data_IF_399290927160
#
_entry.id   IF_399290927160
#
_cell.length_a   1.000
_cell.length_b   1.000
_cell.length_c   1.000
_cell.angle_alpha   90.00
_cell.angle_beta   90.00
_cell.angle_gamma   90.00
#
_symmetry.space_group_name_H-M   'P 1'
#
loop_
_entity.id
_entity.type
_entity.pdbx_description
1 polymer ?
#
# COMPACT_ATOMS: atom_id res chain seq x y z
N UNK A 1 2.81 -17.68 1.67
CA UNK A 1 3.28 -17.62 0.07
C UNK A 1 2.72 -16.12 -0.18
N UNK A 2 3.40 -15.25 -1.40
CA UNK A 2 2.58 -13.97 -2.19
C UNK A 2 2.81 -14.76 -3.50
N UNK A 3 1.33 -14.03 -3.59
CA UNK A 3 0.98 -14.16 -5.45
C UNK A 3 0.05 -13.23 -6.07
N UNK A 4 -0.50 -13.36 -7.55
CA UNK A 4 -1.09 -12.37 -7.20
C UNK A 4 -2.76 -13.09 -7.36
N UNK A 5 -3.60 -12.13 -6.94
CA UNK A 5 -4.71 -12.52 -6.84
C UNK A 5 -5.67 -13.08 -7.74
N UNK A 6 -6.63 -13.79 -7.30
CA UNK A 6 -7.96 -14.29 -8.00
C UNK A 6 -9.15 -13.91 -7.80
N UNK A 7 -10.30 -13.93 -8.35
CA UNK A 7 -11.53 -13.75 -7.59
C UNK A 7 -12.12 -14.38 -7.09
N UNK A 8 -11.90 -15.48 -6.31
CA UNK A 8 -11.68 -16.32 -5.01
C UNK A 8 -11.35 -15.72 -4.03
N UNK A 9 -10.21 -14.59 -3.87
CA UNK A 9 -9.72 -13.73 -2.96
C UNK A 9 -10.01 -12.67 -2.86
N UNK A 10 -11.01 -12.26 -3.39
CA UNK A 10 -11.96 -10.99 -3.40
C UNK A 10 -12.62 -10.63 -2.15
N UNK A 11 -13.36 -12.13 -1.86
CA UNK A 11 -14.49 -11.82 -0.14
C UNK A 11 -13.04 -11.49 0.59
N UNK A 12 -11.83 -12.42 0.84
CA UNK A 12 -11.24 -12.30 1.66
C UNK A 12 -10.65 -10.82 2.04
N UNK A 13 -10.11 -10.25 1.07
CA UNK A 13 -9.58 -9.29 0.54
C UNK A 13 -10.28 -8.12 1.60
N UNK A 14 -11.49 -8.01 1.43
CA UNK A 14 -13.01 -7.23 1.56
C UNK A 14 -13.08 -7.35 2.93
N UNK A 15 -13.02 -8.47 3.48
CA UNK A 15 -13.04 -9.19 4.90
C UNK A 15 -11.86 -8.13 5.61
N UNK A 16 -10.62 -8.17 4.96
CA UNK A 16 -9.45 -7.37 5.55
C UNK A 16 -9.89 -6.11 5.68
N UNK A 17 -10.44 -5.33 4.90
CA UNK A 17 -10.35 -4.19 4.81
C UNK A 17 -11.53 -3.86 5.89
N UNK A 18 -12.97 -4.15 6.11
CA UNK A 18 -13.76 -3.89 6.74
C UNK A 18 -13.00 -4.75 8.55
N UNK A 19 -11.93 -5.18 8.65
CA UNK A 19 -11.43 -5.51 10.17
C UNK A 19 -10.60 -4.36 10.60
N UNK A 20 -9.96 -3.71 9.50
CA UNK A 20 -9.18 -3.00 9.55
C UNK A 20 -9.91 -1.14 9.67
N UNK A 21 -10.72 -1.13 9.45
CA UNK A 21 -11.80 0.14 9.25
C UNK A 21 -12.45 -0.08 10.60
N UNK A 22 -13.01 -1.04 11.42
CA UNK A 22 -13.47 -1.57 12.16
C UNK A 22 -12.83 -1.53 13.46
N UNK A 23 -11.59 -1.52 13.80
CA UNK A 23 -10.39 -1.04 14.56
C UNK A 23 -10.13 0.75 14.35
N UNK A 24 -10.39 1.34 13.44
CA UNK A 24 -10.31 2.38 13.33
C UNK A 24 -10.67 3.46 14.41
N UNK A 25 -9.92 4.62 15.27
CA UNK A 25 -10.43 5.30 16.10
C UNK A 25 -10.64 7.04 15.51
N UNK A 26 -11.85 7.55 15.50
CA UNK A 26 -11.89 8.64 14.88
C UNK A 26 -11.06 9.66 15.21
N UNK A 27 -11.43 9.20 16.85
CA UNK A 27 -10.44 10.09 17.79
C UNK A 27 -9.14 10.26 17.36
N UNK A 28 -8.48 8.77 16.82
CA UNK A 28 -6.82 8.75 17.05
C UNK A 28 -6.64 7.89 15.58
N UNK A 29 -6.90 8.32 14.81
CA UNK A 29 -6.69 7.42 13.53
C UNK A 29 -5.29 6.86 13.58
N UNK A 30 -5.76 5.71 12.91
CA UNK A 30 -4.88 4.94 12.82
C UNK A 30 -3.82 4.46 11.44
N UNK A 31 -5.02 4.86 10.52
CA UNK A 31 -4.53 4.64 8.75
C UNK A 31 -4.98 5.89 8.32
N UNK A 32 -6.39 6.85 8.73
CA UNK A 32 -6.65 7.84 8.47
C UNK A 32 -7.69 7.54 7.02
N UNK A 33 -7.99 6.12 6.83
CA UNK A 33 -9.12 5.51 6.33
C UNK A 33 -10.25 5.92 6.43
N UNK A 34 -11.41 5.76 5.92
CA UNK A 34 -12.95 6.21 6.01
C UNK A 34 -13.47 5.18 5.76
N UNK A 35 -14.52 4.26 6.61
CA UNK A 35 -15.66 3.32 6.50
C UNK A 35 -16.27 3.51 5.46
N UNK A 36 -16.81 2.92 4.35
CA UNK A 36 -17.69 3.27 3.14
C UNK A 36 -17.03 3.88 1.96
N UNK A 37 -15.84 4.74 1.91
CA UNK A 37 -14.98 5.57 1.50
C UNK A 37 -13.72 4.49 0.79
N UNK A 38 -13.14 4.38 1.42
CA UNK A 38 -11.84 3.49 1.03
C UNK A 38 -10.89 3.20 2.81
N UNK A 39 -10.51 1.94 2.10
CA UNK A 39 -10.74 1.06 0.98
C UNK A 39 -12.17 0.18 1.19
N UNK A 40 -12.14 -0.70 -0.16
CA UNK A 40 -13.61 -0.87 -0.46
C UNK A 40 -13.33 -2.49 -1.26
N UNK A 41 -14.45 -3.29 -1.18
CA UNK A 41 -14.48 -4.20 -2.03
C UNK A 41 -13.93 -3.79 -3.82
N UNK A 42 -14.79 -2.68 -4.24
CA UNK A 42 -14.29 -1.94 -5.12
C UNK A 42 -12.79 -2.00 -5.61
N UNK A 43 -12.56 -1.46 -4.30
CA UNK A 43 -10.86 -1.28 -4.74
C UNK A 43 -10.08 -2.39 -5.22
N UNK A 44 -10.48 -3.25 -4.63
CA UNK A 44 -9.79 -4.94 -4.48
C UNK A 44 -10.55 -5.40 -6.03
N UNK A 45 -11.38 -5.23 -6.39
CA UNK A 45 -12.06 -5.79 -7.75
C UNK A 45 -11.44 -4.95 -9.28
N UNK A 46 -11.37 -3.46 -8.89
CA UNK A 46 -10.37 -2.72 -9.46
C UNK A 46 -9.11 -3.14 -9.96
N UNK A 47 -8.55 -3.44 -9.00
CA UNK A 47 -7.25 -3.91 -8.89
C UNK A 47 -7.19 -4.93 -9.21
N UNK A 48 -7.88 -6.36 -9.15
CA UNK A 48 -8.05 -7.53 -9.49
C UNK A 48 -8.21 -7.45 -11.38
N UNK A 49 -9.25 -6.45 -11.89
CA UNK A 49 -9.14 -6.30 -13.22
C UNK A 49 -8.30 -5.83 -13.99
N UNK A 50 -7.21 -5.16 -13.36
CA UNK A 50 -6.13 -4.44 -14.19
C UNK A 50 -4.69 -5.35 -13.34
N UNK A 51 -4.75 -6.53 -12.88
CA UNK A 51 -4.08 -7.70 -12.88
C UNK A 51 -2.71 -7.04 -11.72
N UNK A 52 -2.99 -6.52 -11.02
CA UNK A 52 -2.20 -5.78 -9.90
C UNK A 52 -2.16 -5.70 -8.40
N UNK A 53 -3.30 -6.74 -8.43
CA UNK A 53 -3.57 -7.23 -6.57
C UNK A 53 -2.91 -8.49 -6.59
N UNK A 54 -2.13 -8.55 -5.36
CA UNK A 54 -1.62 -9.35 -4.50
C UNK A 54 -2.44 -9.63 -3.24
N UNK A 55 -1.85 -11.01 -3.23
CA UNK A 55 -2.29 -11.75 -1.70
C UNK A 55 -1.14 -12.41 -1.35
N UNK A 56 -1.32 -12.41 0.54
CA UNK A 56 -0.27 -13.04 0.92
C UNK A 56 -1.45 -14.18 1.58
N UNK A 57 -0.53 -15.44 1.44
CA UNK A 57 -1.63 -16.40 1.92
C UNK A 57 -0.52 -17.20 3.22
N UNK A 58 -1.07 -17.62 4.37
CA UNK A 58 -0.67 -18.53 5.46
C UNK A 58 -1.82 -19.43 5.52
N UNK A 59 -1.30 -20.51 6.13
CA UNK A 59 -2.19 -21.14 6.22
C UNK A 59 -3.68 -22.02 5.78
N UNK A 60 -3.36 -21.58 4.22
CA UNK A 60 -4.70 -21.29 3.51
C UNK A 60 -5.26 -19.97 3.63
N UNK A 61 -5.40 -19.53 4.02
CA UNK A 61 -6.17 -17.78 4.63
C UNK A 61 -5.04 -16.80 3.77
N UNK A 62 -5.90 -15.96 2.80
CA UNK A 62 -5.72 -14.51 2.79
C UNK A 62 -5.28 -13.57 3.87
N UNK A 63 -4.08 -13.85 4.41
CA UNK A 63 -3.91 -12.71 5.88
C UNK A 63 -3.21 -11.55 5.51
N UNK A 64 -3.11 -10.72 3.87
CA UNK A 64 -2.92 -9.61 3.63
C UNK A 64 -2.50 -9.17 2.24
N UNK A 65 -3.17 -7.97 1.68
CA UNK A 65 -3.45 -8.01 0.57
C UNK A 65 -2.42 -6.15 -0.05
N UNK A 66 -1.96 -6.20 -1.29
CA UNK A 66 -1.35 -5.15 -1.89
C UNK A 66 -1.59 -4.62 -3.31
N UNK A 67 -1.54 -3.32 -4.04
CA UNK A 67 -1.71 -3.27 -5.17
C UNK A 67 -0.29 -2.91 -5.23
N UNK A 68 0.24 -3.61 -6.57
CA UNK A 68 1.40 -3.31 -6.86
C UNK A 68 1.40 -3.17 -8.56
N UNK A 69 1.70 -1.59 -9.37
CA UNK A 69 1.62 -1.38 -10.09
C UNK A 69 2.51 -0.36 -10.66
N UNK A 70 2.73 0.73 -11.44
CA UNK A 70 3.49 1.85 -11.91
C UNK A 70 2.37 2.85 -11.76
N UNK A 71 1.70 2.84 -11.53
CA UNK A 71 0.67 3.70 -11.32
C UNK A 71 1.28 5.21 -10.31
N UNK A 72 1.38 5.68 -10.58
CA UNK A 72 1.92 7.05 -9.44
C UNK A 72 0.43 8.09 -9.76
N UNK A 73 0.42 8.70 -8.14
CA UNK A 73 -0.83 9.27 -7.94
C UNK A 73 -0.43 10.76 -8.34
N UNK A 74 -1.29 11.44 -8.63
CA UNK A 74 -1.18 13.05 -9.73
C UNK A 74 -0.68 13.68 -7.98
N UNK A 75 -0.04 13.72 -7.54
CA UNK A 75 0.16 14.34 -5.80
C UNK A 75 1.78 13.94 -6.07
N UNK A 76 2.12 12.98 -6.65
CA UNK A 76 3.81 12.72 -6.87
C UNK A 76 4.24 13.86 -7.53
N UNK A 77 4.04 14.67 -8.43
CA UNK A 77 4.53 15.60 -8.56
C UNK A 77 4.84 16.67 -8.32
N UNK A 78 4.49 16.87 -6.90
CA UNK A 78 5.00 18.04 -5.77
C UNK A 78 5.65 17.37 -5.22
N UNK A 79 6.34 15.99 -5.36
CA UNK A 79 7.09 15.70 -4.12
C UNK A 79 8.90 15.69 -4.92
N UNK A 80 10.11 16.20 -4.14
CA UNK A 80 11.29 15.98 -4.40
C UNK A 80 11.79 14.68 -4.67
N UNK A 81 11.62 13.74 -5.88
CA UNK A 81 12.30 12.35 -5.85
C UNK A 81 13.46 12.88 -6.22
N UNK A 82 14.20 11.63 -5.12
CA UNK A 82 16.27 11.92 -5.67
C UNK A 82 16.35 11.13 -6.80
N UNK A 83 15.70 10.72 -7.78
CA UNK A 83 16.12 10.18 -9.17
C UNK A 83 14.83 10.56 -9.75
N UNK A 84 15.36 11.17 -10.95
CA UNK A 84 13.75 11.13 -12.08
C UNK A 84 14.08 10.22 -12.67
N UNK A 85 12.84 9.42 -12.94
CA UNK A 85 12.88 8.21 -13.86
C UNK A 85 11.83 7.99 -14.75
N UNK A 86 11.21 7.54 -15.77
CA UNK A 86 10.54 7.35 -16.74
C UNK A 86 9.38 6.17 -15.85
N UNK A 87 8.15 6.44 -16.06
CA UNK A 87 6.96 5.81 -15.78
C UNK A 87 7.78 4.07 -14.97
N UNK A 88 8.09 3.45 -16.37
CA UNK A 88 8.24 2.19 -16.29
C UNK A 88 8.98 2.12 -16.10
N UNK A 89 10.19 2.36 -15.24
CA UNK A 89 11.06 2.63 -14.13
C UNK A 89 11.27 2.71 -12.97
N UNK A 90 9.90 2.91 -12.71
CA UNK A 90 9.35 2.98 -10.90
C UNK A 90 8.17 1.56 -10.88
N UNK A 91 8.21 1.16 -9.34
CA UNK A 91 7.09 0.36 -9.15
C UNK A 91 6.63 1.47 -7.70
N UNK A 92 5.10 1.18 -7.90
CA UNK A 92 4.31 1.70 -6.62
C UNK A 92 3.70 0.83 -5.91
N UNK A 93 4.05 0.91 -4.42
CA UNK A 93 2.89 0.00 -3.58
C UNK A 93 1.93 0.87 -2.83
N UNK A 94 0.52 -0.07 -3.21
CA UNK A 94 -0.52 1.24 -2.57
C UNK A 94 -1.33 0.30 -1.36
N UNK A 95 -2.13 -0.11 -1.20
CA UNK A 95 -2.96 -0.51 0.00
C UNK A 95 -2.48 -1.58 0.60
N UNK A 96 -1.23 -1.23 1.12
CA UNK A 96 -0.74 -2.83 1.82
C UNK A 96 -1.94 -3.03 2.85
N UNK A 97 -2.41 -4.35 3.02
CA UNK A 97 -2.86 -4.31 4.29
C UNK A 97 -2.63 -5.59 4.77
N UNK A 98 -2.76 -5.82 5.92
CA UNK A 98 -2.96 -7.02 6.71
C UNK A 98 -3.99 -6.99 8.32
N UNK A 99 -4.29 -8.52 7.91
CA UNK A 99 -5.60 -8.69 9.08
C UNK A 99 -5.04 -8.81 10.39
N UNK A 100 -5.94 -7.39 10.94
CA UNK A 100 -5.57 -7.02 12.18
C UNK A 100 -5.23 -8.53 13.44
N UNK A 101 -6.09 -9.42 13.41
CA UNK A 101 -5.19 -10.40 14.27
C UNK A 101 -3.93 -11.14 13.89
N UNK A 102 -3.14 -10.77 12.41
CA UNK A 102 -2.14 -11.21 12.40
C UNK A 102 -0.48 -10.01 12.52
N UNK A 103 -1.69 -8.93 13.18
CA UNK A 103 -0.58 -7.61 13.60
C UNK A 103 1.21 -8.81 14.18
N UNK A 104 1.89 -7.88 13.87
CA UNK A 104 3.20 -8.06 14.40
C UNK A 104 3.70 -9.62 14.18
N UNK A 105 3.52 -10.39 13.44
CA UNK A 105 4.20 -10.94 12.48
C UNK A 105 4.72 -11.31 11.59
N UNK A 106 5.08 -9.90 11.01
CA UNK A 106 6.91 -9.51 10.20
C UNK A 106 5.89 -9.74 8.73
N UNK A 107 4.73 -9.72 8.40
CA UNK A 107 3.66 -10.02 7.35
C UNK A 107 4.09 -8.75 6.56
N UNK A 108 3.92 -7.18 7.02
CA UNK A 108 3.47 -6.64 6.13
C UNK A 108 5.73 -6.34 5.72
N UNK A 109 6.42 -6.53 6.17
CA UNK A 109 7.88 -6.52 6.06
C UNK A 109 7.98 -7.63 5.27
N UNK A 110 7.75 -8.70 5.18
CA UNK A 110 7.60 -10.08 3.93
C UNK A 110 6.97 -9.13 2.76
N UNK A 111 5.88 -8.66 2.95
CA UNK A 111 5.17 -8.02 1.38
C UNK A 111 5.70 -6.61 0.73
N UNK A 112 6.55 -5.82 1.52
CA UNK A 112 7.41 -5.37 1.19
C UNK A 112 8.91 -5.80 0.62
N UNK A 113 9.45 -6.73 1.00
CA UNK A 113 10.44 -7.69 0.14
C UNK A 113 10.17 -8.06 -0.55
N UNK A 114 8.82 -8.47 -0.84
CA UNK A 114 7.96 -9.28 -2.28
C UNK A 114 7.91 -8.11 -3.21
N UNK A 115 7.62 -7.13 -2.71
CA UNK A 115 7.51 -5.91 -3.86
C UNK A 115 8.80 -5.28 -4.34
N UNK A 116 9.66 -5.30 -3.80
CA UNK A 116 11.33 -4.96 -3.82
C UNK A 116 11.47 -5.80 -4.85
N UNK A 117 11.56 -7.34 -4.51
CA UNK A 117 12.23 -8.49 -5.73
C UNK A 117 11.88 -8.34 -6.98
N UNK A 118 10.02 -8.32 -6.50
CA UNK A 118 9.04 -8.13 -8.07
C UNK A 118 9.56 -6.75 -9.00
N UNK A 119 9.71 -5.80 -8.25
CA UNK A 119 10.21 -4.42 -8.75
C UNK A 119 11.24 -4.28 -9.62
N UNK A 120 12.42 -5.28 -9.03
CA UNK A 120 14.28 -5.72 -9.72
C UNK A 120 13.37 -6.86 -10.84
N UNK A 121 12.79 -7.36 -10.45
CA UNK A 121 12.31 -8.61 -12.04
C UNK A 121 11.59 -7.86 -12.96
N UNK A 122 11.37 -6.83 -12.44
CA UNK A 122 10.66 -5.37 -13.86
C UNK A 122 11.71 -4.74 -14.22
N UNK A 123 12.72 -4.47 -13.86
CA UNK A 123 13.77 -3.59 -14.44
C UNK A 123 12.94 -2.17 -13.51
N UNK A 124 12.69 -2.27 -12.92
CA UNK A 124 12.34 -0.79 -11.57
C UNK A 124 13.76 -0.36 -11.14
N UNK A 125 13.91 1.30 -11.49
CA UNK A 125 15.27 1.47 -11.01
C UNK A 125 14.82 2.34 -9.22
N UNK A 126 13.76 3.03 -9.02
CA UNK A 126 13.16 3.06 -7.99
C UNK A 126 11.54 2.57 -7.82
N UNK A 127 11.64 2.90 -6.06
CA UNK A 127 10.25 1.85 -5.67
C UNK A 127 9.55 3.24 -4.57
N UNK A 128 8.48 3.91 -4.79
CA UNK A 128 7.73 4.72 -4.25
C UNK A 128 6.50 4.17 -3.47
N UNK A 129 6.08 4.74 -2.65
CA UNK A 129 5.25 3.97 -1.77
C UNK A 129 4.74 5.30 -1.00
N UNK A 130 2.86 5.43 -0.44
CA UNK A 130 2.97 6.69 0.29
C UNK A 130 1.54 6.13 0.83
N UNK A 131 2.00 6.77 2.31
CA UNK A 131 0.82 6.82 3.45
C UNK A 131 0.01 7.88 3.93
N UNK A 132 -0.73 8.12 4.88
CA UNK A 132 -1.28 9.04 5.36
C UNK A 132 0.15 9.36 6.41
N UNK A 133 -0.14 10.77 6.56
CA UNK A 133 0.79 11.59 7.69
C UNK A 133 0.22 11.07 9.06
N UNK A 134 -0.81 10.71 9.54
CA UNK A 134 -0.80 10.20 10.76
C UNK A 134 -0.90 8.29 11.20
N UNK A 135 -0.61 7.97 9.90
CA UNK A 135 -0.28 6.43 10.00
C UNK A 135 1.69 5.94 10.38
N UNK A 136 1.46 6.21 11.61
CA UNK A 136 2.75 6.13 12.36
C UNK A 136 3.72 5.25 11.99
N UNK A 137 2.55 3.72 12.12
CA UNK A 137 3.06 2.71 12.06
C UNK A 137 3.57 2.18 10.78
N UNK A 138 2.80 2.66 9.67
CA UNK A 138 3.69 2.31 8.17
C UNK A 138 4.42 3.46 7.80
N UNK A 139 4.59 4.37 8.34
CA UNK A 139 5.89 5.44 8.35
C UNK A 139 7.40 4.96 8.98
N UNK A 140 6.74 4.22 9.44
CA UNK A 140 8.20 3.54 10.79
C UNK A 140 8.32 2.12 10.32
N UNK A 141 7.37 1.40 9.44
CA UNK A 141 7.82 0.22 8.92
C UNK A 141 8.74 0.51 7.62
N UNK A 142 8.19 1.76 6.74
CA UNK A 142 9.07 1.90 5.65
C UNK A 142 10.87 2.58 5.87
N UNK A 143 10.59 3.66 6.59
CA UNK A 143 11.68 4.09 7.21
C UNK A 143 12.60 3.01 7.57
N UNK A 144 12.28 1.87 8.66
CA UNK A 144 13.10 0.62 8.82
C UNK A 144 13.34 -0.64 7.92
N UNK A 145 12.80 0.24 6.58
CA UNK A 145 13.38 -0.68 5.59
C UNK A 145 13.99 0.11 4.11
N UNK A 146 14.49 0.97 4.74
CA UNK A 146 15.23 1.84 3.89
C UNK A 146 14.62 2.77 3.42
N UNK A 147 13.64 3.00 3.48
CA UNK A 147 12.48 4.36 2.28
C UNK A 147 12.97 5.46 2.92
N UNK A 148 12.94 6.54 2.48
CA UNK A 148 13.32 8.08 2.72
C UNK A 148 12.36 9.00 2.69
N UNK A 149 11.48 9.95 3.46
CA UNK A 149 10.26 10.69 3.13
C UNK A 149 10.76 12.04 2.18
N UNK A 150 10.14 12.04 0.46
CA UNK A 150 10.97 12.68 0.05
C UNK A 150 9.81 14.13 -0.09
N UNK A 151 8.64 13.72 0.17
CA UNK A 151 7.56 15.27 0.62
C UNK A 151 6.32 14.55 1.60
N UNK A 152 5.77 15.70 1.65
CA UNK A 152 4.30 15.86 2.94
C UNK A 152 3.24 16.61 1.55
N UNK A 153 2.34 15.80 1.28
CA UNK A 153 1.66 16.92 0.76
C UNK A 153 0.02 17.07 0.99
N UNK A 154 -0.70 17.85 0.98
CA UNK A 154 -1.90 18.00 0.98
C UNK A 154 -2.78 17.53 0.42
N UNK A 155 -3.68 16.52 -0.35
CA UNK A 155 -4.38 16.27 -1.24
C UNK A 155 -5.96 15.42 -0.41
N UNK A 156 -6.88 15.59 -1.84
CA UNK A 156 -8.03 14.66 -1.49
C UNK A 156 -7.49 13.22 -1.49
N UNK A 157 -7.36 12.00 -1.22
CA UNK A 157 -7.10 11.18 -1.35
C UNK A 157 -8.11 9.71 -1.62
N UNK A 158 -8.44 9.30 -2.43
CA UNK A 158 -9.65 8.18 -3.04
C UNK A 158 -11.02 8.63 -2.25
N UNK A 159 -11.33 10.14 -2.13
CA UNK A 159 -12.79 10.63 -1.88
C UNK A 159 -12.85 10.63 -0.28
N UNK A 160 -11.04 10.76 0.21
CA UNK A 160 -11.04 10.97 2.12
C UNK A 160 -10.13 12.68 1.25
N UNK A 161 -11.31 13.57 2.14
CA UNK A 161 -10.67 14.79 1.97
C UNK A 161 -9.45 15.41 3.10
N UNK A 162 -8.52 16.34 2.96
CA UNK A 162 -7.51 16.73 3.95
C UNK A 162 -6.28 16.20 4.09
N UNK A 163 -6.48 14.81 3.49
CA UNK A 163 -5.41 14.23 3.52
C UNK A 163 -3.65 14.97 3.07
N UNK A 164 -2.54 14.74 4.54
CA UNK A 164 -1.11 14.42 4.36
C UNK A 164 -0.74 13.56 3.75
N UNK A 165 -0.62 13.33 2.88
CA UNK A 165 0.27 12.20 2.00
C UNK A 165 1.54 12.58 2.28
N UNK A 166 2.25 11.65 2.44
CA UNK A 166 3.39 11.14 2.70
C UNK A 166 4.33 10.22 1.58
N UNK A 167 4.98 11.11 0.86
CA UNK A 167 5.66 10.42 -0.02
C UNK A 167 7.06 9.93 0.29
N UNK A 168 7.11 8.54 0.15
CA UNK A 168 8.59 7.99 0.58
C UNK A 168 9.02 7.05 -0.96
N UNK A 169 10.56 6.90 -1.28
CA UNK A 169 11.27 6.24 -1.87
C UNK A 169 12.27 5.61 -1.33
N UNK A 170 12.59 4.48 -2.29
CA UNK A 170 13.63 3.94 -2.13
C UNK A 170 14.78 3.74 -3.68
N UNK A 171 15.61 3.70 -3.52
CA UNK A 171 16.21 2.89 -5.11
C UNK A 171 17.11 1.81 -5.09
N UNK A 172 16.91 1.50 -6.16
CA UNK A 172 17.17 -0.41 -6.27
C UNK A 172 18.58 -0.56 -6.33
#
# INVERSE_FOLDING_TARGET
>A
MIRKATESDIPAVAEIYAHILANEDPAKPATGWLKGIYPVEATARAALGRDDLFVCIEDGKVVASAIINRTQVDVYADCKWSLECEDDEVMVLHTLTVEPACAGRGIGRKFVAFYEDYAREHNCKALRIDTNAVNITARGLYSKLGYTEVGIVPCVFNGIPNVMLVCMEKLL
#
